data_IF_536241674308
#
_entry.id   IF_536241674308
#
_cell.length_a   1.000
_cell.length_b   1.000
_cell.length_c   1.000
_cell.angle_alpha   90.00
_cell.angle_beta   90.00
_cell.angle_gamma   90.00
#
_symmetry.space_group_name_H-M   'P 1'
#
loop_
_entity.id
_entity.type
_entity.pdbx_description
1 polymer ?
#
# COMPACT_ATOMS: atom_id res chain seq x y z
N UNK A 1 32.41 47.08 -11.97
CA UNK A 1 32.75 45.89 -13.49
C UNK A 1 34.02 45.95 -13.41
N UNK A 2 34.67 45.14 -12.40
CA UNK A 2 36.09 44.77 -12.91
C UNK A 2 36.75 43.46 -12.30
N UNK A 3 35.75 42.51 -12.32
CA UNK A 3 35.88 41.00 -12.44
C UNK A 3 35.72 40.11 -13.58
N UNK A 4 35.27 41.00 -14.95
CA UNK A 4 35.41 39.84 -16.02
C UNK A 4 36.97 39.43 -16.61
N UNK A 5 38.21 40.24 -15.69
CA UNK A 5 39.73 39.65 -16.39
C UNK A 5 40.33 38.69 -16.14
N UNK A 6 40.09 38.54 -15.04
CA UNK A 6 40.84 37.59 -14.17
C UNK A 6 40.86 35.95 -14.94
N UNK A 7 40.10 35.63 -15.85
CA UNK A 7 39.86 34.38 -16.10
C UNK A 7 41.23 34.54 -17.84
N UNK A 8 41.46 35.39 -18.15
CA UNK A 8 42.35 35.81 -19.26
C UNK A 8 44.20 35.91 -19.20
N UNK A 9 44.58 35.67 -18.30
CA UNK A 9 45.76 35.74 -17.25
C UNK A 9 46.70 34.59 -16.84
N UNK A 10 46.22 32.90 -17.58
CA UNK A 10 46.59 32.07 -17.42
C UNK A 10 46.60 31.11 -18.58
N UNK A 11 47.28 31.78 -19.57
CA UNK A 11 47.36 30.96 -20.81
C UNK A 11 49.21 31.59 -21.42
N UNK A 12 50.00 32.05 -20.64
CA UNK A 12 51.67 31.90 -20.83
C UNK A 12 52.66 31.91 -20.26
N UNK A 13 52.51 30.49 -19.83
CA UNK A 13 53.42 29.69 -19.34
C UNK A 13 53.32 28.15 -19.98
N UNK A 14 53.77 28.19 -21.22
CA UNK A 14 53.65 26.63 -21.88
C UNK A 14 54.45 26.52 -22.60
N UNK A 15 55.99 27.30 -22.52
CA UNK A 15 56.73 27.31 -23.43
C UNK A 15 57.99 26.32 -23.95
N UNK A 16 57.25 24.87 -23.72
CA UNK A 16 57.65 23.76 -24.17
C UNK A 16 56.98 22.69 -24.15
N UNK A 17 55.56 22.88 -24.27
CA UNK A 17 54.85 21.47 -24.66
C UNK A 17 54.76 21.41 -25.94
N UNK A 18 54.67 20.14 -26.65
CA UNK A 18 54.35 19.66 -27.70
C UNK A 18 53.11 20.22 -27.72
N UNK A 19 52.38 20.13 -29.17
CA UNK A 19 51.22 20.39 -29.62
C UNK A 19 50.32 18.83 -29.11
N UNK A 20 50.91 17.64 -29.13
CA UNK A 20 49.83 16.73 -28.90
C UNK A 20 50.00 16.73 -26.95
N UNK A 21 50.30 16.79 -26.54
CA UNK A 21 50.33 17.33 -24.65
C UNK A 21 49.35 18.09 -24.43
N UNK A 22 49.28 19.36 -25.58
CA UNK A 22 48.32 20.41 -25.26
C UNK A 22 46.41 19.89 -25.27
N UNK A 23 46.63 18.80 -26.38
CA UNK A 23 45.19 18.21 -26.92
C UNK A 23 45.25 17.14 -25.94
N UNK A 24 45.77 16.41 -25.40
CA UNK A 24 45.65 15.09 -24.37
C UNK A 24 45.51 15.97 -23.19
N UNK A 25 45.58 17.32 -22.88
CA UNK A 25 45.26 17.90 -21.37
C UNK A 25 44.11 18.77 -21.54
N UNK A 26 43.42 18.91 -22.38
CA UNK A 26 42.69 19.59 -22.50
C UNK A 26 41.23 18.11 -22.42
N UNK A 27 41.83 16.75 -23.23
CA UNK A 27 40.57 16.09 -23.54
C UNK A 27 40.48 15.44 -21.90
N UNK A 28 41.56 14.77 -21.43
CA UNK A 28 41.62 14.71 -19.72
C UNK A 28 41.00 15.11 -19.11
N UNK A 29 40.78 16.40 -19.32
CA UNK A 29 40.29 17.55 -18.11
C UNK A 29 38.92 17.30 -18.22
N UNK A 30 38.34 17.31 -19.87
CA UNK A 30 37.09 17.06 -20.01
C UNK A 30 36.18 15.50 -19.36
N UNK A 31 37.46 14.67 -20.21
CA UNK A 31 36.74 13.23 -18.86
C UNK A 31 36.88 13.06 -17.64
N UNK A 32 37.33 13.64 -17.00
CA UNK A 32 37.61 14.31 -15.33
C UNK A 32 36.08 14.82 -15.08
N UNK A 33 36.06 15.96 -15.34
CA UNK A 33 34.84 16.69 -15.83
C UNK A 33 33.43 15.47 -15.69
N UNK A 34 33.46 14.56 -16.64
CA UNK A 34 32.12 14.10 -16.81
C UNK A 34 32.10 12.51 -15.94
N UNK A 35 33.50 11.69 -15.39
CA UNK A 35 33.45 11.71 -14.74
C UNK A 35 33.06 11.71 -13.50
N UNK A 36 33.03 13.13 -13.05
CA UNK A 36 32.87 13.66 -11.61
C UNK A 36 31.00 13.72 -11.93
N UNK A 37 30.73 14.10 -12.93
CA UNK A 37 29.31 14.33 -12.92
C UNK A 37 28.37 13.20 -12.58
N UNK A 38 28.70 12.07 -13.58
CA UNK A 38 28.32 10.79 -13.35
C UNK A 38 28.79 10.18 -11.89
N UNK A 39 29.60 10.05 -11.38
CA UNK A 39 29.60 9.75 -9.74
C UNK A 39 29.01 10.75 -8.74
N UNK A 40 28.61 12.28 -9.28
CA UNK A 40 28.09 12.81 -8.32
C UNK A 40 26.56 12.39 -8.74
N UNK A 41 26.18 12.12 -9.45
CA UNK A 41 24.84 11.68 -10.25
C UNK A 41 24.23 10.31 -9.64
N UNK A 42 25.73 9.79 -9.52
CA UNK A 42 25.39 8.15 -8.66
C UNK A 42 25.05 7.96 -7.57
N UNK A 43 26.09 9.19 -6.61
CA UNK A 43 25.87 9.71 -5.18
C UNK A 43 24.65 10.33 -5.14
N UNK A 44 24.12 11.06 -5.58
CA UNK A 44 22.65 11.57 -5.97
C UNK A 44 21.27 10.30 -5.94
N UNK A 45 21.79 9.44 -7.02
CA UNK A 45 20.79 8.49 -7.29
C UNK A 45 20.55 7.56 -6.39
N UNK A 46 22.38 7.45 -5.54
CA UNK A 46 21.87 6.15 -4.44
C UNK A 46 21.18 7.11 -3.12
N UNK A 47 21.58 7.92 -2.99
CA UNK A 47 21.35 9.10 -1.73
C UNK A 47 19.14 8.88 -2.05
N UNK A 48 19.08 8.82 -2.90
CA UNK A 48 17.25 9.11 -3.45
C UNK A 48 16.71 7.56 -3.27
N UNK A 49 17.70 6.89 -3.66
CA UNK A 49 17.22 5.05 -3.73
C UNK A 49 16.96 4.70 -2.14
N UNK A 50 17.72 5.50 -1.18
CA UNK A 50 17.66 4.87 -0.01
C UNK A 50 16.63 5.78 1.16
N UNK A 51 16.42 6.20 -0.04
CA UNK A 51 14.92 7.17 0.73
C UNK A 51 13.76 6.45 0.08
N UNK A 52 13.51 6.11 -1.16
CA UNK A 52 12.53 5.53 -1.29
C UNK A 52 12.41 4.09 -1.61
N UNK A 53 13.36 3.65 -1.05
CA UNK A 53 13.21 2.46 -0.34
C UNK A 53 12.94 2.16 1.42
N UNK A 54 13.24 3.35 1.99
CA UNK A 54 12.71 3.61 3.75
C UNK A 54 10.95 3.76 3.00
N UNK A 55 10.43 4.48 2.62
CA UNK A 55 9.40 5.34 2.31
C UNK A 55 8.44 4.49 2.00
N UNK A 56 8.43 3.87 0.26
CA UNK A 56 7.28 2.68 0.00
C UNK A 56 8.08 0.96 0.79
N UNK A 57 8.71 0.85 1.73
CA UNK A 57 8.60 -0.77 1.64
C UNK A 57 8.03 -0.53 3.27
N UNK A 58 7.71 0.34 4.12
CA UNK A 58 6.90 0.73 5.45
C UNK A 58 5.38 0.46 5.05
N UNK A 59 4.90 1.19 4.21
CA UNK A 59 3.65 0.84 3.54
C UNK A 59 3.22 -0.08 2.71
N UNK A 60 3.94 -0.91 2.15
CA UNK A 60 4.13 -1.96 1.22
C UNK A 60 3.83 -3.61 2.49
N UNK A 61 4.81 -3.29 3.99
CA UNK A 61 4.79 -4.00 4.82
C UNK A 61 3.58 -4.23 5.32
N UNK A 62 3.04 -3.16 5.80
CA UNK A 62 1.68 -3.12 6.85
C UNK A 62 1.21 -3.79 5.54
N UNK A 63 0.62 -3.07 4.62
CA UNK A 63 -0.27 -3.87 3.22
C UNK A 63 0.24 -5.37 3.46
N UNK A 64 0.95 -6.08 3.23
CA UNK A 64 1.16 -7.52 3.12
C UNK A 64 0.80 -7.87 4.47
N UNK A 65 1.59 -6.84 6.01
CA UNK A 65 0.78 -7.91 7.05
C UNK A 65 -0.61 -7.76 6.92
N UNK A 66 -1.32 -6.56 6.85
CA UNK A 66 -2.86 -7.00 6.15
C UNK A 66 -3.79 -7.72 5.80
N UNK A 67 -2.67 -8.99 4.61
CA UNK A 67 -2.99 -9.52 3.48
C UNK A 67 -3.22 -10.94 3.82
N UNK A 68 -1.95 -10.64 5.33
CA UNK A 68 -1.55 -12.15 5.67
C UNK A 68 -2.53 -12.35 6.62
N UNK A 69 -3.06 -11.47 7.51
CA UNK A 69 -4.15 -11.21 8.73
C UNK A 69 -5.50 -11.95 8.02
N UNK A 70 -6.04 -11.61 6.83
CA UNK A 70 -6.95 -11.96 5.78
C UNK A 70 -6.73 -13.40 5.76
N UNK A 71 -5.73 -13.89 4.82
CA UNK A 71 -5.32 -14.97 4.83
C UNK A 71 -5.13 -15.86 5.71
N UNK A 72 -4.47 -15.93 6.73
CA UNK A 72 -4.45 -16.56 8.01
C UNK A 72 -6.08 -17.02 8.81
N UNK A 73 -6.54 -15.73 9.13
CA UNK A 73 -8.14 -15.89 9.52
C UNK A 73 -8.68 -16.73 8.39
N UNK A 74 -8.67 -16.68 6.99
CA UNK A 74 -9.67 -17.52 6.00
C UNK A 74 -9.46 -18.80 6.37
N UNK A 75 -8.15 -19.22 6.74
CA UNK A 75 -7.52 -20.40 6.87
C UNK A 75 -8.10 -21.04 7.77
N UNK A 76 -8.19 -20.51 8.83
CA UNK A 76 -8.86 -20.86 10.38
C UNK A 76 -9.93 -20.60 10.20
N UNK A 77 -10.60 -20.05 9.18
CA UNK A 77 -12.31 -20.20 9.27
C UNK A 77 -12.85 -21.77 8.44
N UNK A 78 -11.85 -22.43 7.07
CA UNK A 78 -11.59 -23.01 6.11
C UNK A 78 -11.50 -24.28 7.22
N UNK A 79 -10.88 -24.59 8.38
CA UNK A 79 -10.79 -25.44 8.87
C UNK A 79 -11.27 -25.83 10.50
N UNK A 80 -12.16 -24.63 10.43
CA UNK A 80 -12.97 -24.88 11.25
C UNK A 80 -14.26 -25.67 10.66
N UNK A 81 -14.73 -24.76 9.53
CA UNK A 81 -15.74 -25.60 8.65
C UNK A 81 -15.47 -26.56 8.79
N UNK A 82 -14.41 -27.18 7.99
CA UNK A 82 -13.90 -28.78 7.65
C UNK A 82 -14.06 -29.62 8.76
N UNK A 83 -13.82 -29.15 9.94
CA UNK A 83 -13.77 -29.97 11.50
C UNK A 83 -14.94 -30.41 11.60
N UNK A 84 -16.37 -29.23 11.25
CA UNK A 84 -17.97 -29.34 11.53
C UNK A 84 -17.82 -30.51 10.30
N UNK A 85 -17.56 -31.11 9.30
CA UNK A 85 -18.31 -32.07 8.43
C UNK A 85 -17.27 -33.49 8.34
N UNK A 86 -15.94 -33.30 8.83
CA UNK A 86 -15.57 -34.66 8.77
C UNK A 86 -16.21 -35.78 9.99
N UNK A 87 -16.45 -37.11 9.58
CA UNK A 87 -16.78 -37.84 10.64
C UNK A 87 -15.59 -39.02 11.55
N UNK A 88 -14.73 -38.68 10.54
CA UNK A 88 -13.24 -39.82 10.68
C UNK A 88 -12.63 -38.75 11.84
N UNK A 89 -11.88 -39.56 12.90
CA UNK A 89 -11.25 -39.47 14.13
C UNK A 89 -9.61 -38.69 13.35
N UNK A 90 -9.30 -39.44 12.70
CA UNK A 90 -8.09 -38.78 11.93
C UNK A 90 -8.41 -38.17 11.00
N UNK A 91 -8.93 -37.29 10.51
CA UNK A 91 -9.40 -36.28 9.52
C UNK A 91 -9.79 -35.16 10.62
N UNK A 92 -10.42 -35.39 12.10
CA UNK A 92 -10.89 -34.52 13.18
C UNK A 92 -9.58 -33.80 13.31
N UNK A 93 -8.82 -34.88 13.59
CA UNK A 93 -6.88 -34.75 14.39
C UNK A 93 -6.36 -33.26 13.01
N UNK A 94 -6.22 -34.21 11.40
CA UNK A 94 -5.80 -32.98 10.88
C UNK A 94 -6.25 -31.89 11.10
N UNK A 95 -7.89 -31.57 10.94
CA UNK A 95 -8.37 -30.16 11.04
C UNK A 95 -7.87 -29.52 11.82
N UNK A 96 -7.96 -30.25 13.55
CA UNK A 96 -7.81 -29.32 14.36
C UNK A 96 -6.39 -29.14 14.82
N UNK A 97 -5.02 -29.69 13.85
CA UNK A 97 -4.07 -29.25 13.81
C UNK A 97 -3.91 -27.55 13.00
N UNK A 98 -4.51 -28.28 11.37
CA UNK A 98 -4.64 -27.10 10.77
C UNK A 98 -4.93 -25.62 11.45
N UNK A 99 -6.49 -25.93 12.04
CA UNK A 99 -7.10 -24.85 12.93
C UNK A 99 -6.16 -24.09 14.23
N UNK A 100 -5.26 -24.89 14.94
CA UNK A 100 -4.51 -24.24 15.79
C UNK A 100 -3.22 -23.59 14.86
N UNK A 101 -2.90 -24.05 14.05
CA UNK A 101 -1.72 -23.42 12.96
C UNK A 101 -2.31 -22.32 12.51
N UNK A 102 -3.46 -22.22 12.02
CA UNK A 102 -3.66 -20.87 11.57
C UNK A 102 -4.32 -20.00 12.94
N UNK A 103 -4.83 -20.15 13.55
CA UNK A 103 -5.05 -19.27 15.09
C UNK A 103 -3.61 -18.94 15.45
N UNK A 104 -2.84 -19.61 15.43
CA UNK A 104 -1.10 -19.13 15.75
C UNK A 104 -0.92 -18.22 14.96
N UNK A 105 -1.34 -18.64 13.81
CA UNK A 105 -0.18 -17.45 12.64
C UNK A 105 -0.79 -16.59 12.74
N UNK A 106 -2.22 -16.16 12.88
CA UNK A 106 -3.23 -14.58 12.86
C UNK A 106 -2.79 -14.21 14.12
N UNK A 107 -2.39 -15.25 14.80
CA UNK A 107 -1.79 -13.85 16.28
C UNK A 107 -0.10 -13.47 16.48
N UNK A 108 0.28 -14.08 15.76
CA UNK A 108 1.73 -13.76 15.15
C UNK A 108 1.96 -12.84 14.11
N UNK A 109 0.96 -12.78 13.52
CA UNK A 109 0.68 -11.59 12.17
C UNK A 109 0.04 -10.22 12.90
N UNK A 110 -1.15 -10.25 13.76
CA UNK A 110 -1.60 -9.25 14.25
C UNK A 110 -0.13 -8.88 15.25
N UNK A 111 0.51 -9.59 15.58
CA UNK A 111 1.43 -8.95 16.84
C UNK A 111 2.81 -8.24 16.33
N UNK A 112 3.30 -8.72 14.82
CA UNK A 112 4.20 -8.42 14.22
C UNK A 112 3.66 -6.79 13.72
N UNK A 113 2.28 -6.92 13.21
CA UNK A 113 1.74 -5.39 12.94
C UNK A 113 1.29 -4.30 13.78
N UNK A 114 1.28 -4.84 14.39
CA UNK A 114 0.77 -3.52 16.36
C UNK A 114 2.40 -3.01 16.41
N UNK A 115 3.76 -4.38 16.40
CA UNK A 115 4.99 -3.63 16.47
C UNK A 115 5.89 -2.89 15.28
N UNK A 116 5.20 -2.95 14.22
CA UNK A 116 4.99 -2.19 13.20
C UNK A 116 4.50 -0.26 13.11
N UNK A 117 3.12 -0.73 13.74
CA UNK A 117 2.52 0.42 13.80
C UNK A 117 3.12 1.69 15.11
N UNK A 118 3.54 0.79 16.54
CA UNK A 118 4.27 1.35 17.06
C UNK A 118 6.01 2.15 16.75
N UNK A 119 6.76 1.15 16.31
CA UNK A 119 7.85 1.79 16.04
C UNK A 119 7.77 2.86 14.62
N UNK A 120 6.56 2.99 13.89
CA UNK A 120 6.19 3.89 12.98
C UNK A 120 6.03 5.59 13.40
N UNK A 121 6.05 5.38 14.66
CA UNK A 121 5.31 5.96 15.72
C UNK A 121 3.86 7.13 15.21
N UNK A 122 3.27 6.48 14.32
CA UNK A 122 1.74 6.43 13.08
C UNK A 122 1.04 7.17 13.91
N UNK A 123 0.87 8.95 14.27
CA UNK A 123 -0.83 8.74 15.41
C UNK A 123 -1.52 9.18 14.09
N UNK A 124 -2.11 8.31 14.12
CA UNK A 124 -3.50 8.09 12.81
C UNK A 124 -4.70 6.98 12.85
N UNK A 125 -5.35 7.15 11.75
CA UNK A 125 -6.33 6.59 11.05
C UNK A 125 -6.05 5.02 11.05
N UNK A 126 -4.51 5.18 10.56
CA UNK A 126 -4.32 3.18 10.67
C UNK A 126 -4.37 2.52 11.73
N UNK A 127 -3.91 3.07 12.87
CA UNK A 127 -3.82 2.28 14.32
C UNK A 127 -5.27 2.41 15.20
N UNK A 128 -5.88 3.21 14.35
CA UNK A 128 -7.71 2.93 15.18
C UNK A 128 -8.33 1.80 14.17
N UNK A 129 -7.98 1.80 13.11
CA UNK A 129 -8.52 0.87 11.87
C UNK A 129 -7.77 -0.62 12.44
N UNK A 130 -6.50 -0.87 13.04
CA UNK A 130 -5.55 -1.74 14.00
C UNK A 130 -6.71 -2.38 15.20
N UNK A 131 -6.66 -1.60 15.89
CA UNK A 131 -7.56 -1.66 16.90
C UNK A 131 -8.83 -2.12 17.05
N UNK A 132 -9.21 -1.88 15.55
CA UNK A 132 -11.20 -2.39 15.62
C UNK A 132 -10.68 -3.81 15.39
N UNK A 133 -9.49 -3.95 14.00
CA UNK A 133 -9.05 -5.51 13.95
C UNK A 133 -8.98 -6.60 15.26
N UNK A 134 -8.39 -5.81 16.44
CA UNK A 134 -7.76 -6.22 17.82
C UNK A 134 -9.10 -6.29 18.34
N UNK A 135 -10.14 -5.69 18.45
CA UNK A 135 -11.41 -5.90 18.93
C UNK A 135 -12.11 -6.29 18.74
N UNK A 136 -12.17 -6.73 17.12
CA UNK A 136 -13.05 -8.25 16.88
C UNK A 136 -12.91 -9.13 16.80
N UNK A 137 -11.35 -9.59 16.87
CA UNK A 137 -10.73 -10.75 16.89
C UNK A 137 -10.49 -11.32 18.66
N UNK A 138 -10.63 -10.27 19.22
CA UNK A 138 -10.59 -10.53 20.60
C UNK A 138 -11.88 -11.39 21.18
N UNK A 139 -13.22 -10.73 20.10
CA UNK A 139 -14.48 -11.71 20.32
C UNK A 139 -14.62 -13.13 19.68
N UNK A 140 -14.06 -12.76 18.56
CA UNK A 140 -14.21 -13.81 17.68
C UNK A 140 -13.52 -15.08 17.80
N UNK A 141 -12.37 -15.19 17.84
CA UNK A 141 -10.88 -16.30 18.69
C UNK A 141 -11.53 -16.91 19.88
N UNK A 142 -12.03 -16.45 20.69
CA UNK A 142 -12.53 -17.50 21.94
C UNK A 142 -14.03 -17.82 21.77
N UNK A 143 -14.66 -17.39 20.79
CA UNK A 143 -15.95 -17.86 20.40
C UNK A 143 -15.34 -18.82 19.84
N UNK A 144 -15.44 -18.73 18.35
CA UNK A 144 -14.72 -20.08 17.60
C UNK A 144 -13.87 -21.19 18.20
N UNK A 145 -13.07 -20.80 18.59
CA UNK A 145 -12.53 -21.81 20.02
C UNK A 145 -13.46 -22.69 20.83
N UNK A 146 -14.42 -21.86 21.61
CA UNK A 146 -15.50 -22.67 21.95
C UNK A 146 -16.15 -23.57 21.15
N UNK A 147 -17.01 -22.65 19.93
CA UNK A 147 -17.38 -23.82 19.32
C UNK A 147 -16.78 -25.28 18.59
N UNK A 148 -15.89 -24.90 18.10
CA UNK A 148 -14.60 -26.23 18.15
C UNK A 148 -14.44 -27.04 19.25
N UNK A 149 -14.73 -26.44 20.09
CA UNK A 149 -14.90 -27.69 21.62
C UNK A 149 -16.13 -28.42 21.45
N UNK A 150 -17.18 -27.76 21.34
CA UNK A 150 -18.23 -28.39 21.44
C UNK A 150 -18.50 -29.02 20.48
N UNK A 151 -17.91 -28.98 19.02
CA UNK A 151 -17.85 -29.87 17.85
C UNK A 151 -17.28 -31.66 18.14
N UNK A 152 -16.24 -31.17 18.71
CA UNK A 152 -15.30 -31.93 19.20
C UNK A 152 -16.02 -33.41 20.47
N UNK A 153 -16.63 -32.42 20.99
CA UNK A 153 -17.32 -33.42 22.28
C UNK A 153 -18.86 -34.12 21.87
N UNK A 154 -19.04 -33.89 20.68
CA UNK A 154 -19.88 -34.59 19.84
C UNK A 154 -21.45 -33.35 19.92
N UNK A 155 -21.22 -32.04 19.96
CA UNK A 155 -22.62 -31.31 19.97
C UNK A 155 -22.70 -30.72 19.02
N UNK A 156 -22.48 -31.01 17.37
CA UNK A 156 -21.69 -30.79 16.21
C UNK A 156 -23.19 -30.33 15.50
N UNK A 157 -24.43 -30.23 15.63
CA UNK A 157 -25.52 -29.74 15.18
C UNK A 157 -25.80 -28.21 15.71
N UNK A 158 -25.50 -28.35 16.91
CA UNK A 158 -25.56 -27.05 18.21
C UNK A 158 -24.75 -26.43 17.87
N UNK A 159 -23.32 -27.00 17.63
CA UNK A 159 -21.98 -26.16 16.81
C UNK A 159 -22.40 -25.66 15.38
N UNK A 160 -22.71 -25.95 14.54
CA UNK A 160 -22.77 -25.43 13.23
C UNK A 160 -23.87 -24.29 13.57
N UNK A 161 -24.67 -24.38 13.87
CA UNK A 161 -25.62 -23.46 14.54
C UNK A 161 -25.29 -22.31 15.25
N UNK A 162 -24.48 -22.62 15.97
CA UNK A 162 -23.54 -21.41 17.06
C UNK A 162 -21.97 -20.52 16.27
N UNK A 163 -21.95 -21.86 14.94
CA UNK A 163 -20.34 -20.74 14.01
C UNK A 163 -21.49 -20.15 12.60
N UNK A 164 -22.89 -20.27 12.31
CA UNK A 164 -23.66 -19.71 11.57
C UNK A 164 -23.94 -18.07 12.42
N UNK A 165 -24.80 -18.10 13.55
CA UNK A 165 -25.09 -16.99 14.10
C UNK A 165 -24.26 -16.21 14.77
N UNK A 166 -23.29 -16.50 15.58
CA UNK A 166 -22.51 -16.25 16.19
C UNK A 166 -20.83 -15.60 15.62
N UNK A 167 -20.16 -16.60 14.91
CA UNK A 167 -18.63 -16.79 14.17
C UNK A 167 -18.88 -16.07 13.20
N UNK A 168 -19.69 -16.38 12.42
CA UNK A 168 -19.79 -16.01 10.70
C UNK A 168 -20.19 -14.55 10.53
N UNK A 169 -20.62 -13.92 11.29
CA UNK A 169 -20.92 -11.88 11.07
C UNK A 169 -19.50 -11.99 12.25
N UNK A 170 -19.10 -12.33 12.77
CA UNK A 170 -17.77 -11.43 13.50
C UNK A 170 -16.27 -11.75 12.11
N UNK A 171 -16.62 -12.87 11.85
CA UNK A 171 -15.73 -13.23 10.84
C UNK A 171 -15.61 -12.24 9.49
N UNK A 172 -17.04 -11.52 9.09
CA UNK A 172 -17.45 -10.83 7.88
C UNK A 172 -16.70 -9.47 8.79
N UNK A 173 -17.00 -9.42 9.57
CA UNK A 173 -16.82 -7.97 10.75
C UNK A 173 -15.33 -7.54 10.04
N UNK A 174 -14.87 -8.88 10.55
CA UNK A 174 -12.85 -8.91 10.93
C UNK A 174 -13.00 -8.45 9.06
N UNK A 175 -13.34 -8.98 8.26
CA UNK A 175 -12.59 -9.16 6.86
C UNK A 175 -12.82 -7.87 6.10
N UNK A 176 -14.48 -7.08 6.77
CA UNK A 176 -14.27 -5.65 6.47
C UNK A 176 -13.45 -4.66 7.04
N UNK A 177 -12.82 -4.70 8.45
CA UNK A 177 -12.17 -4.15 9.30
C UNK A 177 -10.24 -4.45 8.38
N UNK A 178 -9.86 -5.53 7.99
CA UNK A 178 -8.62 -5.96 7.45
C UNK A 178 -8.78 -4.83 5.93
N UNK A 179 -9.97 -5.49 5.25
CA UNK A 179 -9.89 -4.78 3.35
C UNK A 179 -9.90 -3.26 3.78
N UNK A 180 -10.57 -2.53 4.89
CA UNK A 180 -10.51 -1.02 5.20
C UNK A 180 -9.05 -0.44 5.70
N UNK A 181 -8.30 -1.27 6.20
CA UNK A 181 -7.28 -1.01 6.75
C UNK A 181 -6.08 -0.81 6.00
N UNK A 182 -6.43 -2.40 4.65
CA UNK A 182 -5.75 -2.28 3.60
C UNK A 182 -5.48 -1.44 2.70
N UNK A 183 -6.94 -1.20 2.45
CA UNK A 183 -7.28 0.44 1.18
C UNK A 183 -6.64 1.56 2.07
N UNK A 184 -6.62 1.96 3.65
CA UNK A 184 -6.22 3.11 3.85
C UNK A 184 -4.59 3.01 4.05
N UNK A 185 -4.25 2.01 4.06
CA UNK A 185 -2.38 1.87 3.70
C UNK A 185 -1.92 2.07 2.75
N UNK A 186 -2.66 1.69 1.36
CA UNK A 186 -2.20 1.43 0.32
C UNK A 186 -2.73 3.43 -0.55
N UNK A 187 -3.48 3.89 0.13
CA UNK A 187 -4.04 5.50 0.01
C UNK A 187 -3.34 6.29 0.51
N UNK A 188 -2.23 5.64 2.02
CA UNK A 188 -1.56 6.84 2.64
C UNK A 188 -0.41 6.89 1.48
N UNK A 189 0.20 6.26 1.07
CA UNK A 189 1.43 5.58 0.06
C UNK A 189 1.58 6.32 -1.14
N UNK A 190 0.07 6.53 -1.79
CA UNK A 190 -0.09 7.55 -2.97
C UNK A 190 -0.19 8.90 -2.58
N UNK A 191 -0.50 9.60 -1.03
CA UNK A 191 -0.38 10.69 -0.74
C UNK A 191 0.25 10.76 -0.21
N UNK A 192 0.98 10.78 0.10
CA UNK A 192 2.20 11.47 1.12
C UNK A 192 3.19 12.93 -0.26
N UNK A 193 2.54 13.87 0.02
CA UNK A 193 3.11 14.96 -0.94
C UNK A 193 4.74 15.68 0.06
N UNK A 194 5.71 16.14 -0.58
CA UNK A 194 6.53 16.83 0.33
C UNK A 194 5.81 17.52 1.24
N UNK A 195 6.87 17.71 2.17
CA UNK A 195 6.54 18.81 3.65
C UNK A 195 6.39 19.64 3.52
N UNK A 196 6.62 20.68 1.99
CA UNK A 196 6.35 22.01 1.89
C UNK A 196 4.93 22.29 1.26
N UNK A 197 4.18 21.82 1.10
CA UNK A 197 2.69 21.92 0.43
C UNK A 197 1.82 22.10 1.15
N UNK A 198 1.62 21.90 2.51
CA UNK A 198 0.59 21.93 3.92
C UNK A 198 -0.28 23.66 3.89
N UNK A 199 0.49 24.30 3.22
CA UNK A 199 0.14 26.18 3.13
C UNK A 199 -0.84 26.24 2.19
N UNK A 200 -0.41 25.67 0.67
CA UNK A 200 -1.32 25.47 -0.46
C UNK A 200 -2.89 24.74 -0.44
N UNK A 201 -2.72 23.49 0.05
CA UNK A 201 -3.66 22.37 -0.19
C UNK A 201 -4.79 22.85 0.81
N UNK A 202 -4.86 24.07 1.57
CA UNK A 202 -5.99 24.94 2.47
C UNK A 202 -7.14 25.42 1.70
N UNK A 203 -6.06 25.90 1.19
CA UNK A 203 -6.60 27.31 -0.38
C UNK A 203 -7.15 26.31 -1.77
N UNK A 204 -7.15 25.15 -1.87
CA UNK A 204 -7.29 24.74 -3.44
C UNK A 204 -8.67 23.66 -3.14
N UNK A 205 -8.93 23.02 -2.03
CA UNK A 205 -10.79 22.44 -2.07
C UNK A 205 -11.18 23.18 -2.06
N UNK A 206 -11.40 24.56 -1.69
CA UNK A 206 -12.59 25.52 -1.71
C UNK A 206 -12.76 25.50 -3.42
N UNK A 207 -11.80 25.85 -3.85
CA UNK A 207 -11.89 26.23 -5.20
C UNK A 207 -12.18 24.84 -6.87
N UNK A 208 -11.86 23.39 -6.31
CA UNK A 208 -11.72 22.78 -7.08
C UNK A 208 -13.52 22.16 -7.12
N UNK A 209 -14.43 22.49 -5.60
CA UNK A 209 -15.56 22.17 -5.75
C UNK A 209 -16.04 23.34 -6.46
N UNK A 210 -15.78 24.67 -6.64
CA UNK A 210 -16.69 25.71 -7.35
C UNK A 210 -16.27 25.44 -8.64
N UNK A 211 -15.33 25.08 -9.22
CA UNK A 211 -14.79 24.54 -10.42
C UNK A 211 -16.06 23.42 -10.92
N UNK A 212 -16.01 22.18 -10.49
CA UNK A 212 -16.42 21.04 -10.60
C UNK A 212 -18.30 21.49 -11.30
N UNK A 213 -19.00 22.63 -10.35
CA UNK A 213 -19.78 22.80 -10.53
C UNK A 213 -20.47 23.63 -11.67
N UNK A 214 -19.48 24.61 -12.25
CA UNK A 214 -19.57 24.84 -13.35
C UNK A 214 -19.44 24.14 -14.60
N UNK A 215 -18.33 23.31 -14.19
CA UNK A 215 -18.27 22.39 -15.69
C UNK A 215 -19.32 21.37 -15.73
N UNK A 216 -20.29 20.65 -14.90
CA UNK A 216 -21.42 20.20 -15.31
C UNK A 216 -22.60 20.67 -15.07
N UNK A 217 -22.47 22.53 -14.87
CA UNK A 217 -24.07 23.43 -15.70
C UNK A 217 -23.75 23.81 -17.02
N UNK A 218 -22.30 23.63 -17.36
CA UNK A 218 -21.70 24.29 -18.61
C UNK A 218 -22.47 22.93 -19.82
N UNK A 219 -21.85 21.82 -19.35
CA UNK A 219 -22.07 20.48 -19.93
C UNK A 219 -23.92 19.79 -19.91
N UNK A 220 -23.97 20.82 -18.86
CA UNK A 220 -25.98 20.60 -19.10
C UNK A 220 -26.65 21.61 -20.19
N UNK A 221 -25.87 22.63 -19.95
CA UNK A 221 -26.67 23.87 -21.33
C UNK A 221 -26.17 23.08 -22.51
N UNK A 222 -25.27 22.57 -22.75
CA UNK A 222 -25.05 22.00 -24.13
C UNK A 222 -25.99 20.57 -24.36
N UNK A 223 -26.29 20.04 -23.61
CA UNK A 223 -27.32 18.86 -23.82
C UNK A 223 -28.70 19.58 -23.78
N UNK A 224 -29.11 20.54 -23.54
CA UNK A 224 -30.61 21.02 -23.89
C UNK A 224 -30.70 21.53 -25.33
N UNK A 225 -29.59 22.09 -26.12
CA UNK A 225 -29.48 22.60 -27.40
C UNK A 225 -29.42 21.79 -28.56
N UNK A 226 -29.07 20.51 -28.14
CA UNK A 226 -29.50 19.55 -29.45
C UNK A 226 -30.56 19.40 -29.92
N UNK A 227 -30.87 19.68 -31.36
CA UNK A 227 -32.40 19.31 -31.60
C UNK A 227 -32.02 17.37 -31.93
N UNK A 228 -33.09 16.72 -31.61
CA UNK A 228 -33.57 15.27 -32.06
C UNK A 228 -33.95 15.20 -33.67
N UNK A 229 -32.38 14.76 -34.04
CA UNK A 229 -32.94 14.57 -35.79
C UNK A 229 -32.86 13.08 -36.13
N UNK A 230 -34.18 12.20 -35.93
CA UNK A 230 -34.04 11.04 -36.13
C UNK A 230 -33.68 10.84 -37.76
N UNK A 231 -32.33 9.67 -38.09
CA UNK A 231 -32.01 8.68 -39.35
C UNK A 231 -31.81 7.62 -38.76
N UNK A 232 -33.02 6.68 -39.48
CA UNK A 232 -32.99 4.93 -39.59
C UNK A 232 -31.71 4.81 -40.10
N UNK A 233 -31.60 3.39 -39.57
CA UNK A 233 -30.33 2.45 -40.42
C UNK A 233 -31.24 1.36 -39.82
N UNK A 234 -31.70 0.73 -41.43
CA UNK A 234 -32.00 -0.52 -42.13
C UNK A 234 -30.54 -1.69 -41.98
N UNK A 235 -31.37 -3.10 -41.76
CA UNK A 235 -29.75 -4.14 -41.48
C UNK A 235 -29.46 -4.36 -43.02
N UNK A 236 -28.14 -5.49 -42.83
CA UNK A 236 -28.27 -6.36 -43.53
C UNK A 236 -26.68 -7.60 -42.93
N UNK A 237 -27.44 -9.02 -42.33
CA UNK A 237 -25.84 -9.24 -41.79
C UNK A 237 -25.70 -10.58 -43.01
N UNK A 238 -24.80 -11.23 -43.57
CA UNK A 238 -24.66 -11.69 -44.08
C UNK A 238 -24.69 -13.56 -43.77
#
# INVERSE_FOLDING_TARGET
MKCMLVMTGRFMKLNRICVRSAVTLAFGLLAVVVLLISALALNSLSRSSARFTQDVQGDAQRVRLGNDVRGAAARRAIAASNLMLVTESSDIDLEKRALVHAHRELGQTMASLKQLLAEAAVPGRGAALFGEMERIEGRYGPALLSVVDQAIDGHRDDAVERMNAECNPLLTSLFTAVGGYVTYERGAGACAPPAGSRRQQQGSSADAAVRRRRCVRRWLAELDDRPLHCAAVQGAVP
#
